data_IF_127477371000
#
_entry.id   IF_127477371000
#
_cell.length_a   1.000
_cell.length_b   1.000
_cell.length_c   1.000
_cell.angle_alpha   90.00
_cell.angle_beta   90.00
_cell.angle_gamma   90.00
#
_symmetry.space_group_name_H-M   'P 1'
#
loop_
_entity.id
_entity.type
_entity.pdbx_description
1 polymer ?
#
# COMPACT_ATOMS: atom_id res chain seq x y z
N UNK A 1 -18.45 -8.24 -1.56
CA UNK A 1 -18.50 -7.00 -1.71
C UNK A 1 -17.33 -6.05 -1.61
N UNK A 2 -15.95 -6.36 -0.65
CA UNK A 2 -14.65 -5.97 -0.32
C UNK A 2 -13.71 -5.93 -2.05
N UNK A 3 -13.67 -6.51 -2.87
CA UNK A 3 -13.46 -6.58 -3.96
C UNK A 3 -13.26 -5.00 -4.50
N UNK A 4 -14.65 -4.60 -4.36
CA UNK A 4 -15.15 -3.10 -5.57
C UNK A 4 -14.41 -1.87 -5.27
N UNK A 5 -14.32 -1.38 -4.37
CA UNK A 5 -13.05 -0.96 -4.27
C UNK A 5 -12.32 -0.63 -4.50
N UNK A 6 -11.27 -1.67 -3.58
CA UNK A 6 -10.24 -2.04 -4.48
C UNK A 6 -9.55 -1.91 -5.88
N UNK A 7 -10.90 -2.69 -6.56
CA UNK A 7 -10.53 -2.89 -7.88
C UNK A 7 -10.87 -1.18 -8.57
N UNK A 8 -11.44 -0.20 -8.31
CA UNK A 8 -11.32 0.88 -8.33
C UNK A 8 -10.39 1.72 -8.03
N UNK A 9 -9.48 1.48 -6.71
CA UNK A 9 -8.32 1.82 -6.79
C UNK A 9 -7.11 1.57 -7.80
N UNK A 10 -6.97 0.53 -8.11
CA UNK A 10 -6.30 0.19 -8.70
C UNK A 10 -6.29 0.80 -10.21
N UNK A 11 -7.91 0.80 -10.92
CA UNK A 11 -8.01 1.46 -11.78
C UNK A 11 -7.96 2.82 -11.85
N UNK A 12 -7.58 3.68 -10.86
CA UNK A 12 -7.41 5.54 -10.39
C UNK A 12 -5.59 4.87 -10.91
N UNK A 13 -4.81 4.24 -10.23
CA UNK A 13 -3.43 3.81 -10.35
C UNK A 13 -3.12 3.79 -12.05
N UNK A 14 -3.63 2.88 -12.01
CA UNK A 14 -3.54 2.86 -13.64
C UNK A 14 -3.86 3.94 -14.36
N UNK A 15 -4.87 4.29 -14.57
CA UNK A 15 -5.44 5.99 -15.37
C UNK A 15 -4.56 6.95 -14.92
N UNK A 16 -4.05 7.51 -13.90
CA UNK A 16 -2.95 8.01 -13.68
C UNK A 16 -1.78 8.05 -14.28
N UNK A 17 -1.19 6.62 -14.11
CA UNK A 17 0.00 6.39 -14.77
C UNK A 17 0.26 6.55 -16.34
N UNK A 18 -1.11 6.15 -16.78
CA UNK A 18 -1.29 6.37 -18.47
C UNK A 18 -1.21 7.81 -18.63
N UNK A 19 -2.14 8.59 -18.38
CA UNK A 19 -2.39 10.29 -18.09
C UNK A 19 -1.17 11.01 -17.49
N UNK A 20 -0.03 10.45 -17.25
CA UNK A 20 1.77 10.95 -16.78
C UNK A 20 1.23 11.68 -15.79
N UNK A 21 0.06 11.83 -14.90
CA UNK A 21 -0.20 12.13 -13.75
C UNK A 21 0.38 11.45 -12.57
N UNK A 22 1.86 11.70 -12.39
CA UNK A 22 2.53 10.15 -11.72
C UNK A 22 2.33 10.90 -10.16
N UNK A 23 2.48 11.69 -9.75
CA UNK A 23 2.39 12.34 -8.13
C UNK A 23 0.70 11.88 -8.03
N UNK A 24 -0.10 11.96 -8.54
CA UNK A 24 -1.39 11.66 -8.37
C UNK A 24 -1.45 9.86 -8.00
N UNK A 25 -0.71 9.55 -9.03
CA UNK A 25 -0.24 7.50 -9.21
C UNK A 25 0.54 6.98 -7.90
N UNK A 26 1.60 8.06 -7.58
CA UNK A 26 2.48 7.62 -6.18
C UNK A 26 0.85 7.77 -4.64
N UNK A 27 0.52 9.06 -5.13
CA UNK A 27 -0.45 8.59 -3.68
C UNK A 27 -1.57 8.06 -3.79
N UNK A 28 -2.20 7.46 -4.75
CA UNK A 28 -3.36 5.98 -5.35
C UNK A 28 -2.18 5.00 -4.84
N UNK A 29 -1.06 4.58 -5.02
CA UNK A 29 -0.47 3.67 -4.51
C UNK A 29 0.14 3.50 -3.46
N UNK A 30 0.06 4.70 -2.40
CA UNK A 30 0.21 4.67 -1.02
C UNK A 30 -0.93 4.49 -0.69
N UNK A 31 -2.10 5.04 -0.72
CA UNK A 31 -3.52 4.53 -0.81
C UNK A 31 -4.08 2.88 -0.88
N UNK A 32 -3.58 2.30 -1.93
CA UNK A 32 -4.24 0.85 -2.19
C UNK A 32 -3.04 0.07 -1.01
N UNK A 33 -1.46 0.57 -0.79
CA UNK A 33 -1.17 -0.59 0.39
C UNK A 33 -1.68 -0.45 1.41
N UNK A 34 -1.89 0.56 2.26
CA UNK A 34 -2.20 1.14 3.15
C UNK A 34 -3.76 -0.02 3.40
N UNK A 35 -4.97 0.35 2.61
CA UNK A 35 -5.93 -0.90 2.45
C UNK A 35 -5.52 -1.80 2.87
N UNK A 36 -4.87 -2.24 1.67
CA UNK A 36 -4.07 -3.85 1.45
C UNK A 36 -3.86 -4.70 2.92
N UNK A 37 -3.28 -3.89 3.67
CA UNK A 37 -3.29 -4.35 5.16
C UNK A 37 -3.92 -3.83 6.11
N UNK A 38 -4.82 -3.20 6.17
CA UNK A 38 -6.17 -3.00 6.75
C UNK A 38 -6.99 -3.89 6.53
N UNK A 39 -6.97 -4.32 5.28
CA UNK A 39 -8.19 -5.80 4.80
C UNK A 39 -7.23 -6.92 4.93
N UNK A 40 -5.88 -7.10 5.10
CA UNK A 40 -5.14 -8.12 5.72
C UNK A 40 -5.74 -8.85 7.53
N UNK A 41 -5.37 -7.43 7.82
CA UNK A 41 -5.56 -7.40 9.25
C UNK A 41 -7.03 -7.65 9.79
N UNK A 42 -8.23 -7.09 9.08
CA UNK A 42 -9.63 -7.31 9.08
C UNK A 42 -9.94 -8.76 8.51
N UNK A 43 -9.71 -9.28 7.61
CA UNK A 43 -9.90 -10.65 7.31
C UNK A 43 -9.36 -12.08 8.35
N UNK A 44 -8.50 -11.46 9.24
CA UNK A 44 -7.89 -12.47 9.97
C UNK A 44 -8.33 -11.81 11.16
N UNK A 45 -9.09 -11.42 11.39
CA UNK A 45 -9.91 -10.92 13.00
C UNK A 45 -8.93 -9.93 13.93
N UNK A 46 -7.81 -9.18 13.11
CA UNK A 46 -6.75 -8.83 14.03
C UNK A 46 -6.83 -7.45 13.87
N UNK A 47 -8.17 -6.71 13.28
CA UNK A 47 -8.43 -5.32 12.88
C UNK A 47 -7.70 -4.39 14.13
N UNK A 48 -8.41 -4.77 15.80
CA UNK A 48 -8.01 -4.18 16.55
C UNK A 48 -6.74 -3.54 16.96
N UNK A 49 -5.67 -4.71 16.15
CA UNK A 49 -3.80 -4.09 16.50
C UNK A 49 -3.45 -3.64 15.92
N UNK A 50 -4.60 -3.07 15.05
CA UNK A 50 -3.97 -1.87 13.87
C UNK A 50 -5.06 -0.57 13.59
N UNK A 51 -5.49 -0.22 15.41
CA UNK A 51 -6.62 1.21 15.34
C UNK A 51 -5.11 1.64 16.45
N UNK A 52 -6.24 3.11 16.97
CA UNK A 52 -5.72 3.25 18.42
C UNK A 52 -6.81 3.50 19.15
N UNK A 53 -6.52 4.31 19.95
CA UNK A 53 -7.67 4.32 21.18
C UNK A 53 -9.07 5.35 20.90
N UNK A 54 -8.48 5.47 20.04
CA UNK A 54 -10.08 6.26 19.46
C UNK A 54 -10.69 5.33 18.16
N UNK A 55 -10.01 4.55 17.94
CA UNK A 55 -10.81 3.28 16.72
C UNK A 55 -10.53 3.32 15.62
N UNK A 56 -9.74 4.09 15.64
CA UNK A 56 -9.37 5.15 13.90
C UNK A 56 -8.02 4.00 14.09
N UNK A 57 -7.97 3.82 12.54
CA UNK A 57 -6.95 2.79 11.67
C UNK A 57 -5.58 3.47 11.86
N UNK A 58 -4.51 3.08 12.71
CA UNK A 58 -2.70 3.40 12.62
C UNK A 58 -2.65 4.12 11.25
N UNK A 59 -2.00 5.10 10.93
CA UNK A 59 -1.21 6.11 9.47
C UNK A 59 -0.42 4.65 9.20
N UNK A 60 0.28 4.17 7.59
CA UNK A 60 1.34 3.44 7.22
C UNK A 60 2.45 3.22 7.91
N UNK A 61 2.69 3.90 8.20
CA UNK A 61 4.32 3.51 8.79
C UNK A 61 3.66 2.47 9.69
N UNK A 62 2.92 2.75 11.14
CA UNK A 62 2.42 1.59 11.89
C UNK A 62 2.03 0.90 11.46
N UNK A 63 0.83 1.02 10.31
CA UNK A 63 0.35 -0.19 9.81
C UNK A 63 1.76 -1.45 9.19
N UNK A 64 2.86 -0.65 8.61
CA UNK A 64 3.60 -1.13 8.42
C UNK A 64 4.41 -2.32 8.90
N UNK A 65 5.15 -1.59 10.16
CA UNK A 65 5.42 -2.40 11.40
C UNK A 65 4.68 -2.98 11.85
N UNK A 66 3.14 -2.96 12.21
CA UNK A 66 2.60 -4.22 12.59
C UNK A 66 2.66 -5.44 11.51
N UNK A 67 2.27 -5.11 10.10
CA UNK A 67 2.30 -5.92 9.39
C UNK A 67 3.40 -6.77 8.83
N UNK A 68 4.53 -6.16 8.99
CA UNK A 68 5.71 -6.79 9.56
C UNK A 68 5.85 -7.67 10.68
N UNK A 69 5.77 -7.27 11.97
CA UNK A 69 5.69 -8.16 13.19
C UNK A 69 4.97 -9.26 13.15
N UNK A 70 3.84 -9.12 12.06
CA UNK A 70 2.44 -10.20 12.10
C UNK A 70 2.65 -11.14 11.15
N UNK A 71 3.07 -10.66 9.76
CA UNK A 71 3.18 -11.93 8.75
C UNK A 71 4.36 -11.60 8.08
N UNK A 72 6.01 -10.95 9.12
CA UNK A 72 6.68 -11.25 8.47
C UNK A 72 7.50 -12.72 7.64
N UNK A 73 7.28 -14.04 8.27
CA UNK A 73 7.23 -15.38 7.66
C UNK A 73 6.39 -15.51 6.34
N UNK A 74 4.96 -14.72 6.04
CA UNK A 74 4.48 -14.87 5.62
C UNK A 74 4.28 -14.16 4.22
N UNK A 75 5.54 -13.37 4.32
CA UNK A 75 6.25 -11.98 3.78
C UNK A 75 7.79 -12.23 3.00
N UNK A 76 7.11 -12.23 1.42
CA UNK A 76 8.40 -12.56 0.87
C UNK A 76 9.38 -11.19 0.94
N UNK A 77 10.79 -11.24 0.95
CA UNK A 77 11.96 -10.46 0.76
C UNK A 77 12.04 -9.24 0.55
N UNK A 78 11.11 -9.27 -1.01
CA UNK A 78 10.94 -7.80 -1.50
C UNK A 78 9.62 -6.86 -0.90
N UNK A 79 8.63 -7.54 -0.56
CA UNK A 79 7.91 -7.18 0.27
C UNK A 79 8.72 -6.56 1.58
N UNK A 80 9.15 -7.20 2.27
CA UNK A 80 9.57 -6.63 3.26
C UNK A 80 10.85 -5.93 2.97
N UNK A 81 11.26 -5.55 2.57
CA UNK A 81 12.29 -4.64 2.07
C UNK A 81 11.94 -3.06 1.46
N UNK A 82 10.85 -3.17 0.85
CA UNK A 82 10.07 -2.37 0.28
C UNK A 82 8.91 -1.75 1.86
N UNK A 83 8.39 -2.07 2.87
CA UNK A 83 8.06 -1.88 4.21
C UNK A 83 8.83 -1.10 4.65
N UNK A 84 9.89 -2.20 5.04
CA UNK A 84 11.16 -1.77 6.01
C UNK A 84 11.52 -0.36 5.65
N UNK A 85 11.75 -0.39 4.31
CA UNK A 85 12.77 0.95 3.25
C UNK A 85 11.12 2.34 3.42
N UNK A 86 10.24 1.98 3.78
CA UNK A 86 9.25 3.05 3.48
C UNK A 86 8.85 3.90 2.28
N UNK A 87 9.12 2.34 1.24
CA UNK A 87 9.21 3.08 0.11
C UNK A 87 7.77 3.40 -0.61
N UNK A 88 7.07 3.02 -0.30
CA UNK A 88 5.15 3.14 -0.89
C UNK A 88 4.96 5.22 -0.50
N UNK A 89 5.15 4.65 1.42
CA UNK A 89 5.14 5.94 1.77
C UNK A 89 5.98 7.18 1.61
N UNK A 90 7.12 7.01 1.40
CA UNK A 90 8.03 8.08 1.09
C UNK A 90 7.40 8.95 -0.55
N UNK A 91 7.26 8.03 -1.61
CA UNK A 91 7.10 8.32 -2.49
C UNK A 91 5.75 9.06 -2.37
N UNK A 92 4.83 8.60 -1.38
CA UNK A 92 3.12 8.73 -1.99
C UNK A 92 3.30 11.03 -0.93
N UNK A 93 3.80 10.49 0.00
CA UNK A 93 3.92 11.59 0.89
C UNK A 93 5.13 12.86 0.58
N UNK A 94 5.99 12.71 -0.35
CA UNK A 94 6.62 13.23 -1.17
C UNK A 94 5.48 13.95 -2.38
N UNK A 95 4.75 13.75 -3.59
CA UNK A 95 4.06 13.49 -4.38
C UNK A 95 3.18 14.53 -3.64
N UNK A 96 2.18 14.13 -2.66
CA UNK A 96 0.98 14.99 -1.73
C UNK A 96 1.25 16.14 -0.90
N UNK A 97 2.59 16.48 -0.63
CA UNK A 97 3.07 17.79 0.40
C UNK A 97 4.08 18.48 0.20
N UNK A 98 5.18 18.09 -0.50
CA UNK A 98 6.28 18.53 -1.34
C UNK A 98 5.86 19.30 -2.11
N UNK A 99 5.87 20.88 -2.08
CA UNK A 99 5.73 21.44 -3.14
C UNK A 99 6.46 22.15 -4.10
N UNK A 100 7.97 21.06 -3.79
CA UNK A 100 9.29 21.04 -5.12
C UNK A 100 9.40 19.80 -5.47
N UNK A 101 8.34 18.75 -4.93
CA UNK A 101 8.42 17.68 -5.45
C UNK A 101 7.32 17.14 -7.45
N UNK A 102 7.63 16.70 -7.97
CA UNK A 102 7.23 16.11 -8.87
C UNK A 102 7.46 14.78 -9.33
N UNK A 103 6.96 13.64 -8.76
CA UNK A 103 7.11 12.46 -9.62
C UNK A 103 7.14 12.43 -10.97
N UNK A 104 8.42 11.62 -11.24
CA UNK A 104 8.22 11.07 -12.90
C UNK A 104 7.86 9.54 -12.66
N UNK A 105 7.75 9.31 -14.64
CA UNK A 105 7.42 8.02 -14.38
C UNK A 105 8.21 6.51 -14.41
N UNK A 106 10.04 7.57 -13.97
CA UNK A 106 10.58 6.36 -13.72
C UNK A 106 10.62 6.18 -12.40
N UNK A 107 10.53 7.18 -11.17
CA UNK A 107 9.72 7.04 -9.57
C UNK A 107 8.82 5.85 -9.37
N UNK A 108 7.64 5.91 -10.69
CA UNK A 108 6.61 4.85 -10.46
C UNK A 108 6.89 3.62 -10.84
N UNK A 109 8.04 3.45 -11.78
CA UNK A 109 8.30 2.57 -12.30
C UNK A 109 9.54 1.65 -11.67
N UNK A 110 10.06 2.47 -10.74
CA UNK A 110 10.88 1.89 -9.60
C UNK A 110 10.30 1.11 -8.42
N UNK A 111 9.45 1.78 -8.09
CA UNK A 111 8.00 0.93 -6.99
C UNK A 111 7.30 -0.11 -7.98
N UNK A 112 7.45 0.07 -8.97
CA UNK A 112 6.02 -1.50 -9.27
C UNK A 112 6.41 -2.77 -9.26
N UNK A 113 7.32 -3.27 -9.65
CA UNK A 113 8.11 -4.59 -9.19
C UNK A 113 7.73 -4.68 -7.50
N UNK A 114 8.15 -4.12 -6.86
CA UNK A 114 8.15 -4.06 -5.22
C UNK A 114 6.30 -3.60 -4.81
N UNK A 115 5.82 -3.19 -5.94
CA UNK A 115 4.13 -3.35 -5.31
C UNK A 115 3.22 -4.72 -6.00
N UNK A 116 4.29 -5.13 -6.96
CA UNK A 116 3.20 -6.28 -7.13
C UNK A 116 3.65 -7.25 -6.27
N UNK A 117 4.61 -7.51 -5.79
CA UNK A 117 4.85 -8.70 -4.84
C UNK A 117 4.34 -8.32 -3.86
N UNK A 118 3.77 -6.96 -3.05
CA UNK A 118 3.19 -6.74 -2.41
C UNK A 118 1.09 -6.86 -2.07
N UNK A 119 1.29 -6.31 -3.82
CA UNK A 119 -0.05 -6.52 -3.50
C UNK A 119 -0.16 -7.86 -4.06
N UNK A 120 0.24 -8.90 -4.49
CA UNK A 120 0.11 -10.34 -4.10
C UNK A 120 -0.36 -11.01 -3.53
N UNK A 121 0.97 -11.00 -2.51
CA UNK A 121 0.77 -11.59 -0.92
C UNK A 121 0.24 -11.05 0.02
N UNK A 122 -0.54 -9.75 0.11
CA UNK A 122 -1.67 -9.21 0.60
C UNK A 122 -2.59 -9.73 0.48
N UNK A 123 -2.68 -9.75 -1.42
CA UNK A 123 -4.09 -10.18 -1.82
C UNK A 123 -4.75 -11.49 -1.39
N UNK A 124 -3.18 -12.40 -1.15
CA UNK A 124 -3.37 -13.79 -0.20
C UNK A 124 -3.40 -13.58 0.94
N UNK A 125 -3.31 -12.80 1.59
CA UNK A 125 -3.46 -12.52 3.28
C UNK A 125 -5.12 -12.58 3.34
N UNK A 126 -6.04 -11.71 2.57
CA UNK A 126 -7.18 -11.18 2.27
C UNK A 126 -8.16 -12.41 2.31
N UNK A 127 -7.27 -13.94 1.85
CA UNK A 127 -8.16 -14.78 1.51
C UNK A 127 -8.88 -14.02 -0.24
N UNK A 128 -8.52 -12.92 -0.82
CA UNK A 128 -8.97 -12.37 -1.92
C UNK A 128 -8.43 -13.16 -3.41
N UNK A 129 -7.28 -14.20 -3.45
CA UNK A 129 -6.86 -14.49 -4.46
C UNK A 129 -7.25 -15.50 -4.89
N UNK A 130 -7.81 -15.91 -5.89
CA UNK A 130 -8.14 -17.24 -6.40
C UNK A 130 -6.83 -18.25 -7.23
#
# INVERSE_FOLDING_TARGET
RRRGYITRIVHQINTCYAEACYDACAVMIRRLVEVLIIEAFEANGDGDKIKDSDDNYLMLDALASKALATYSSKLGRVTKAALNKKKFKELGDQSAHSWKYNAHRQDIDDVKTSLRHFCTEFLYLCGLKD
#
